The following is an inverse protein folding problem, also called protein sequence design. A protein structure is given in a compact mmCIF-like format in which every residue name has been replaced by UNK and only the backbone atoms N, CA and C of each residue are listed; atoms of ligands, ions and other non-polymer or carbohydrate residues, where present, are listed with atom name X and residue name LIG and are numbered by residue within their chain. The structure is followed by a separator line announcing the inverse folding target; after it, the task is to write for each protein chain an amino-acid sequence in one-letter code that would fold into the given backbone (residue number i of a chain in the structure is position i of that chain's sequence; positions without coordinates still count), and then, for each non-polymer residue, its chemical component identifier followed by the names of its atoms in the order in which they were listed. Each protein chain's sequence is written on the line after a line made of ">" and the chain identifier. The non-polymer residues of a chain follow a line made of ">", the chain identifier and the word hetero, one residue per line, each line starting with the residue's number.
data_IF_882971244346
#
_entry.id   IF_882971244346
#
_cell.length_a   1.000
_cell.length_b   1.000
_cell.length_c   1.000
_cell.angle_alpha   90.00
_cell.angle_beta   90.00
_cell.angle_gamma   90.00
#
_symmetry.space_group_name_H-M   'P 1'
#
loop_
_entity.id
_entity.type
_entity.pdbx_description
1 polymer ?
#
# COMPACT_ATOMS: atom_id res chain seq x y z
N UNK A 1 -9.94 12.82 3.52
CA UNK A 1 -8.97 11.90 3.94
C UNK A 1 -7.71 12.59 3.11
N UNK A 2 -6.06 12.80 3.91
CA UNK A 2 -5.52 13.37 3.49
C UNK A 2 -4.80 12.37 2.47
N UNK A 3 -3.93 12.80 1.89
CA UNK A 3 -3.12 12.20 0.75
C UNK A 3 -2.15 10.80 1.97
N UNK A 4 -2.83 9.43 1.73
CA UNK A 4 -2.16 8.54 2.04
C UNK A 4 -1.20 8.20 1.19
N UNK A 5 -0.16 7.48 1.39
CA UNK A 5 0.83 6.87 0.83
C UNK A 5 1.32 5.59 1.68
N UNK A 6 1.27 4.58 0.92
CA UNK A 6 1.26 3.26 1.67
C UNK A 6 3.33 3.17 2.38
N UNK A 7 3.06 2.94 3.21
CA UNK A 7 3.79 2.26 4.06
C UNK A 7 4.58 1.25 4.92
N UNK A 8 5.48 0.45 4.55
CA UNK A 8 5.73 -1.08 5.10
C UNK A 8 6.25 -0.82 6.34
N UNK A 9 6.23 0.20 7.01
CA UNK A 9 6.67 -0.25 8.17
C UNK A 9 5.32 0.01 9.55
N UNK A 10 4.59 1.39 8.75
CA UNK A 10 3.29 1.23 9.34
C UNK A 10 2.38 -0.01 9.51
N UNK A 11 2.46 -0.84 8.16
CA UNK A 11 1.90 -2.28 7.80
C UNK A 11 2.28 -2.95 8.58
N UNK A 12 3.67 -3.27 8.99
CA UNK A 12 4.32 -3.95 9.73
C UNK A 12 3.37 -4.12 11.10
N UNK A 13 3.32 -2.96 12.07
CA UNK A 13 2.42 -2.61 13.01
C UNK A 13 1.41 -2.68 13.14
N UNK A 14 0.82 -2.98 12.01
CA UNK A 14 -0.98 -3.53 11.48
C UNK A 14 -1.60 -2.03 11.53
N UNK A 15 -1.03 -0.94 10.89
CA UNK A 15 -2.08 0.62 10.70
C UNK A 15 -2.42 0.53 9.39
N UNK A 16 -1.95 -0.40 7.98
CA UNK A 16 -2.27 -0.09 7.27
C UNK A 16 -2.55 -1.41 6.69
N UNK A 17 -2.77 -1.96 7.59
CA UNK A 17 -3.65 -3.39 6.72
C UNK A 17 -4.46 -3.41 5.88
N UNK A 18 -5.24 -2.37 5.97
CA UNK A 18 -7.04 -2.65 4.79
C UNK A 18 -6.57 -2.64 3.59
N UNK A 19 -5.70 -2.21 2.69
CA UNK A 19 -5.22 -2.55 1.18
C UNK A 19 -4.86 -4.17 1.24
N UNK A 20 -4.21 -4.64 2.19
CA UNK A 20 -3.77 -5.82 1.96
C UNK A 20 -5.12 -6.69 2.05
N UNK A 21 -5.77 -6.60 3.06
CA UNK A 21 -6.86 -7.18 3.59
C UNK A 21 -7.69 -7.47 2.54
N UNK A 22 -7.94 -6.31 1.52
CA UNK A 22 -8.96 -6.16 0.49
C UNK A 22 -8.04 -7.18 -0.92
N UNK A 23 -6.57 -7.01 -0.98
CA UNK A 23 -6.32 -8.02 -1.91
C UNK A 23 -6.49 -9.02 -1.79
N UNK A 24 -6.80 -9.78 -0.16
CA UNK A 24 -6.91 -11.15 -0.25
C UNK A 24 -7.95 -11.55 -0.54
N UNK A 25 -9.05 -10.73 -0.23
CA UNK A 25 -10.39 -11.16 -0.74
C UNK A 25 -10.50 -11.36 -1.79
N UNK A 26 -10.07 -10.37 -2.82
CA UNK A 26 -10.16 -9.87 -4.06
C UNK A 26 -9.72 -11.40 -4.88
N UNK A 27 -8.34 -11.67 -4.29
CA UNK A 27 -7.65 -13.11 -4.85
C UNK A 27 -8.93 -14.54 -4.73
N UNK A 28 -9.45 -14.33 -3.23
CA UNK A 28 -10.56 -15.48 -2.95
C UNK A 28 -11.59 -15.26 -4.03
N UNK A 29 -12.04 -13.74 -4.25
CA UNK A 29 -13.17 -14.10 -5.08
C UNK A 29 -12.84 -14.49 -6.28
N UNK A 30 -11.61 -14.51 -7.35
CA UNK A 30 -11.20 -13.92 -8.77
C UNK A 30 -10.74 -15.92 -8.67
N UNK A 31 -10.47 -16.41 -7.56
CA UNK A 31 -9.83 -18.25 -7.50
C UNK A 31 -11.49 -18.74 -7.61
N UNK A 32 -12.52 -18.48 -7.14
CA UNK A 32 -14.16 -18.85 -7.12
C UNK A 32 -14.44 -18.51 -8.49
N UNK A 33 -14.05 -17.82 -8.83
CA UNK A 33 -15.10 -17.17 -10.66
C UNK A 33 -14.24 -17.96 -11.49
N UNK A 34 -12.56 -18.39 -11.67
CA UNK A 34 -11.77 -18.85 -12.06
C UNK A 34 -11.31 -20.65 -11.83
N UNK A 35 -12.04 -20.88 -11.42
CA UNK A 35 -11.70 -22.75 -10.63
C UNK A 35 -10.38 -23.12 -11.73
N UNK A 36 -9.18 -23.34 -11.33
CA UNK A 36 -8.48 -24.29 -11.81
C UNK A 36 -6.83 -23.15 -12.40
N UNK A 37 -7.29 -21.97 -12.45
CA UNK A 37 -6.62 -20.87 -12.95
C UNK A 37 -6.01 -20.15 -11.67
N UNK A 38 -4.70 -20.44 -11.85
CA UNK A 38 -3.65 -19.17 -10.94
C UNK A 38 -3.54 -17.86 -10.73
N UNK A 39 -4.38 -17.80 -9.94
CA UNK A 39 -4.38 -15.96 -9.35
C UNK A 39 -3.51 -15.24 -9.15
N UNK A 40 -2.72 -14.05 -9.74
CA UNK A 40 -1.76 -13.63 -9.30
C UNK A 40 -2.39 -12.08 -8.75
N UNK A 41 -1.54 -11.71 -7.79
CA UNK A 41 -1.76 -10.44 -7.51
C UNK A 41 -0.93 -9.49 -8.10
N UNK A 42 -1.43 -8.63 -8.71
CA UNK A 42 -0.25 -7.59 -9.41
C UNK A 42 0.23 -6.32 -8.40
N UNK A 43 -0.26 -5.94 -7.15
CA UNK A 43 -0.24 -4.78 -6.80
C UNK A 43 -1.24 -4.16 -6.15
N UNK A 44 -0.97 -3.43 -4.71
CA UNK A 44 -1.80 -2.84 -4.08
C UNK A 44 -1.41 -1.22 -4.04
N UNK A 45 -2.38 -0.27 -3.99
CA UNK A 45 -2.30 1.02 -4.24
C UNK A 45 -3.40 2.12 -3.72
N UNK A 46 -2.83 3.04 -3.69
CA UNK A 46 -4.02 4.00 -3.34
C UNK A 46 -3.73 4.85 -4.29
N UNK A 47 -4.54 5.22 -4.77
CA UNK A 47 -5.37 6.46 -6.21
C UNK A 47 -5.63 7.43 -5.08
N UNK A 48 -5.41 9.17 -5.97
CA UNK A 48 -5.42 10.26 -4.75
C UNK A 48 -6.79 11.00 -6.20
N UNK A 49 -7.39 10.81 -5.06
CA UNK A 49 -8.88 11.36 -6.09
C UNK A 49 -8.88 13.08 -6.15
N UNK A 50 -7.91 13.76 -5.31
CA UNK A 50 -8.14 15.27 -5.51
C UNK A 50 -7.45 15.76 -6.60
N UNK A 51 -7.48 16.98 -7.32
CA UNK A 51 -6.86 17.49 -8.28
C UNK A 51 -5.57 18.32 -7.82
N UNK A 52 -4.55 17.62 -8.66
CA UNK A 52 -3.67 18.31 -8.37
C UNK A 52 -3.31 19.43 -9.06
N UNK A 53 -2.38 20.38 -7.89
CA UNK A 53 -2.12 21.82 -8.05
C UNK A 53 -0.65 22.32 -8.00
N UNK A 54 -0.68 21.90 -9.76
CA UNK A 54 0.82 22.13 -10.81
C UNK A 54 0.67 23.69 -11.13
N UNK A 55 2.14 24.39 -10.81
CA UNK A 55 2.53 25.41 -11.03
C UNK A 55 1.92 26.07 -12.59
N UNK A 56 1.67 27.19 -12.68
CA UNK A 56 1.61 27.77 -13.56
C UNK A 56 2.24 28.27 -15.17
N UNK A 57 3.82 27.88 -14.90
CA UNK A 57 4.75 28.66 -15.54
C UNK A 57 5.15 27.27 -16.66
N UNK A 58 4.12 26.40 -16.97
CA UNK A 58 4.49 24.97 -17.46
C UNK A 58 3.98 25.03 -18.99
N UNK A 59 4.78 24.59 -20.04
CA UNK A 59 4.09 24.60 -21.86
C UNK A 59 3.20 23.48 -21.47
N UNK A 60 2.12 23.14 -21.98
CA UNK A 60 1.07 22.33 -22.08
C UNK A 60 1.12 21.01 -21.56
N UNK A 61 2.28 20.56 -22.36
CA UNK A 61 2.85 19.30 -22.57
C UNK A 61 3.26 18.84 -21.09
N UNK A 62 4.53 19.12 -20.41
CA UNK A 62 5.04 19.61 -19.23
C UNK A 62 4.02 19.51 -18.40
N UNK A 63 2.87 20.70 -18.46
CA UNK A 63 1.82 20.68 -17.25
C UNK A 63 1.07 19.43 -17.48
N UNK A 64 0.55 18.71 -18.83
CA UNK A 64 -0.18 17.05 -18.66
C UNK A 64 0.67 16.14 -17.86
N UNK A 65 2.21 16.05 -17.81
CA UNK A 65 3.35 15.26 -17.38
C UNK A 65 3.20 15.03 -15.67
N UNK A 66 2.84 16.60 -15.31
CA UNK A 66 2.85 17.04 -14.33
C UNK A 66 2.29 16.82 -13.44
N UNK A 67 0.47 16.55 -14.36
CA UNK A 67 -0.29 16.26 -13.36
C UNK A 67 -0.22 15.01 -13.29
N UNK A 68 -0.02 14.04 -14.65
CA UNK A 68 0.01 12.37 -14.40
C UNK A 68 1.17 12.01 -13.25
N UNK A 69 1.74 12.57 -12.91
CA UNK A 69 2.90 12.47 -12.30
C UNK A 69 2.48 12.33 -10.78
N UNK A 70 1.61 13.40 -10.52
CA UNK A 70 1.02 13.91 -8.96
C UNK A 70 -0.27 12.55 -8.64
N UNK A 71 -1.08 12.04 -9.98
CA UNK A 71 -2.49 11.39 -9.69
C UNK A 71 -1.31 9.83 -10.36
N UNK A 72 -0.13 9.89 -10.04
CA UNK A 72 0.95 8.50 -10.03
C UNK A 72 0.32 7.49 -8.97
N UNK A 73 -0.54 6.23 -9.08
CA UNK A 73 -0.60 5.12 -8.17
C UNK A 73 0.79 4.99 -6.99
N UNK A 74 0.44 5.26 -6.07
CA UNK A 74 1.18 5.17 -4.47
C UNK A 74 0.94 3.61 -3.95
N UNK A 75 1.65 2.48 -3.82
CA UNK A 75 1.87 1.63 -3.29
C UNK A 75 3.03 0.62 -3.55
N UNK A 76 2.48 -0.77 -3.73
CA UNK A 76 3.57 -1.71 -3.79
C UNK A 76 3.44 -2.84 -4.99
N UNK A 77 4.16 -2.58 -6.18
CA UNK A 77 4.05 -4.27 -7.24
C UNK A 77 4.91 -4.83 -7.12
N UNK A 78 3.62 -6.27 -7.32
CA UNK A 78 4.53 -7.49 -7.75
C UNK A 78 5.29 -7.46 -9.07
N UNK A 79 7.04 -7.83 -8.21
CA UNK A 79 7.82 -7.27 -9.73
C UNK A 79 8.16 -8.80 -10.33
N UNK A 80 7.09 -8.64 -11.40
CA UNK A 80 6.99 -9.53 -12.56
C UNK A 80 6.84 -8.68 -13.60
N UNK A 81 7.22 -9.04 -14.97
CA UNK A 81 7.42 -8.09 -16.32
C UNK A 81 5.64 -8.32 -16.79
N UNK A 82 5.38 -9.93 -16.69
CA UNK A 82 3.90 -9.80 -16.94
C UNK A 82 2.77 -8.88 -16.96
N UNK A 83 3.37 -8.89 -15.48
CA UNK A 83 1.78 -8.45 -14.26
C UNK A 83 2.59 -6.44 -14.41
N UNK A 84 3.69 -5.96 -14.86
CA UNK A 84 4.15 -4.50 -15.12
C UNK A 84 3.26 -4.42 -16.40
N UNK A 85 3.83 -4.69 -17.05
CA UNK A 85 3.47 -4.78 -18.86
C UNK A 85 1.61 -4.51 -18.67
N UNK A 86 0.64 -5.43 -17.61
CA UNK A 86 -0.38 -5.20 -17.75
C UNK A 86 -1.17 -4.06 -16.84
N UNK A 87 -0.13 -3.44 -16.19
CA UNK A 87 -0.44 -1.91 -15.21
C UNK A 87 -0.07 -1.02 -15.99
N UNK A 88 0.83 -1.06 -16.91
CA UNK A 88 1.27 0.03 -18.03
C UNK A 88 1.99 -0.43 -19.25
N UNK A 89 0.80 -0.63 -20.45
CA UNK A 89 1.55 -1.38 -21.28
C UNK A 89 2.64 -0.57 -22.74
N UNK A 90 3.10 1.00 -22.09
CA UNK A 90 3.85 1.66 -22.67
C UNK A 90 5.10 1.30 -21.57
N UNK A 91 5.34 1.14 -20.94
CA UNK A 91 6.40 0.73 -19.34
C UNK A 91 7.60 0.55 -20.08
N UNK A 92 8.29 2.32 -20.10
CA UNK A 92 9.92 1.81 -20.74
C UNK A 92 11.05 2.72 -20.39
N UNK A 93 10.79 3.06 -19.13
CA UNK A 93 11.50 3.86 -18.40
C UNK A 93 10.75 4.43 -16.69
N UNK A 94 10.69 5.51 -16.46
CA UNK A 94 10.01 6.09 -15.51
C UNK A 94 8.21 5.65 -15.82
N UNK A 95 7.44 5.26 -14.97
CA UNK A 95 6.08 5.09 -15.35
C UNK A 95 5.60 5.88 -14.86
N UNK A 96 4.45 6.85 -15.41
CA UNK A 96 3.71 7.82 -14.97
C UNK A 96 1.76 7.34 -14.45
N UNK A 97 2.46 5.95 -14.40
CA UNK A 97 0.68 5.42 -13.79
C UNK A 97 1.28 5.05 -12.63
N UNK A 98 2.06 3.87 -12.60
CA UNK A 98 2.22 3.29 -11.70
C UNK A 98 3.73 3.59 -10.67
N UNK A 99 4.11 3.00 -9.27
CA UNK A 99 5.46 3.52 -8.62
C UNK A 99 6.22 2.61 -9.05
N UNK A 100 6.89 2.52 -10.56
CA UNK A 100 7.74 1.45 -11.12
C UNK A 100 8.70 2.60 -11.68
N UNK A 101 9.90 2.21 -12.08
CA UNK A 101 11.07 2.69 -12.78
C UNK A 101 12.09 1.68 -13.63
N UNK A 102 12.53 1.54 -14.84
CA UNK A 102 13.73 0.64 -15.02
C UNK A 102 14.73 1.77 -15.32
N UNK A 103 15.91 1.54 -15.19
CA UNK A 103 16.88 2.29 -15.46
C UNK A 103 17.68 0.79 -16.74
N UNK A 104 19.06 1.40 -17.49
CA UNK A 104 20.06 0.53 -17.85
C UNK A 104 20.22 -1.18 -17.53
N UNK A 105 19.92 -0.79 -16.06
CA UNK A 105 20.83 -1.69 -15.12
C UNK A 105 19.21 -2.70 -14.74
N UNK A 106 18.62 -2.47 -15.13
CA UNK A 106 17.00 -3.32 -14.23
C UNK A 106 16.49 -2.26 -13.72
N UNK A 107 15.70 -2.66 -12.72
CA UNK A 107 14.89 -2.09 -12.29
C UNK A 107 14.84 -0.97 -11.32
N UNK A 108 15.00 0.23 -10.63
CA UNK A 108 14.90 1.39 -10.21
C UNK A 108 14.92 0.97 -8.39
N UNK A 109 15.84 1.16 -7.83
CA UNK A 109 15.44 1.18 -6.43
C UNK A 109 14.45 1.43 -5.66
N UNK A 110 14.12 3.04 -6.48
CA UNK A 110 13.24 3.84 -5.76
C UNK A 110 11.98 3.45 -6.06
N UNK A 111 11.75 2.35 -7.24
CA UNK A 111 10.47 1.68 -7.81
C UNK A 111 10.12 0.87 -6.09
N UNK A 112 8.66 1.02 -5.90
CA UNK A 112 8.26 0.19 -4.62
C UNK A 112 7.58 -0.93 -5.34
N UNK A 113 8.75 -1.56 -5.53
CA UNK A 113 8.62 -2.92 -6.12
C UNK A 113 8.98 -4.15 -5.31
N UNK A 114 8.40 -4.64 -5.09
CA UNK A 114 8.49 -6.37 -4.53
C UNK A 114 9.02 -7.80 -5.40
N UNK A 115 9.84 -8.58 -5.00
CA UNK A 115 9.63 -9.97 -5.72
C UNK A 115 8.64 -10.52 -5.38
N UNK A 116 8.55 -11.54 -6.47
CA UNK A 116 7.31 -12.74 -6.07
C UNK A 116 7.29 -12.97 -4.94
N UNK A 117 8.33 -13.75 -4.08
CA UNK A 117 8.36 -14.22 -2.83
C UNK A 117 8.16 -13.00 -1.68
N UNK A 118 8.56 -11.92 -1.76
CA UNK A 118 8.14 -10.96 -0.71
C UNK A 118 7.35 -10.40 -1.03
N UNK A 119 6.34 -10.43 -2.01
CA UNK A 119 4.91 -9.80 -1.98
C UNK A 119 4.06 -10.83 -1.59
N UNK A 120 4.10 -12.39 -1.53
CA UNK A 120 3.45 -13.36 -1.32
C UNK A 120 3.84 -13.17 0.67
N UNK A 121 4.82 -13.21 1.03
CA UNK A 121 5.43 -12.96 2.16
C UNK A 121 4.65 -11.71 3.43
N UNK A 122 4.60 -10.21 2.10
CA UNK A 122 3.41 -9.58 2.76
C UNK A 122 2.03 -10.17 2.68
N UNK A 123 1.09 -10.66 2.22
CA UNK A 123 0.21 -11.42 2.09
C UNK A 123 0.02 -12.25 3.15
N UNK A 124 0.92 -12.96 3.20
CA UNK A 124 0.88 -14.44 4.59
C UNK A 124 1.08 -13.15 5.30
N UNK A 125 1.85 -12.64 5.93
CA UNK A 125 2.24 -11.36 7.09
C UNK A 125 0.28 -11.04 7.56
N UNK A 126 0.47 -10.14 6.31
CA UNK A 126 -1.78 -9.58 7.02
C UNK A 126 -2.35 -10.98 7.11
N UNK A 127 -2.49 -12.02 6.95
CA UNK A 127 -3.36 -13.14 6.83
C UNK A 127 -2.81 -13.52 8.82
N UNK A 128 -1.87 -13.92 8.87
CA UNK A 128 -1.26 -14.62 10.22
C UNK A 128 -1.48 -13.12 11.84
N UNK A 129 -1.13 -11.56 10.76
CA UNK A 129 -1.12 -11.04 11.59
C UNK A 129 -2.79 -10.77 12.26
N UNK A 130 -3.70 -10.70 11.18
CA UNK A 130 -5.55 -10.42 11.32
C UNK A 130 -5.55 -11.83 12.09
N UNK A 131 -5.40 -13.13 12.04
CA UNK A 131 -5.47 -14.56 12.66
C UNK A 131 -5.31 -14.33 14.51
N UNK A 132 -3.89 -13.44 14.54
CA UNK A 132 -3.60 -13.05 16.21
C UNK A 132 -4.47 -12.14 16.69
N UNK A 133 -5.04 -10.56 15.87
CA UNK A 133 -5.53 -9.82 16.59
C UNK A 133 -7.22 -10.76 16.79
N UNK A 134 -7.48 -11.39 15.98
CA UNK A 134 -8.81 -12.06 16.54
C UNK A 134 -8.81 -12.55 17.36
N UNK A 135 -8.03 -13.80 17.27
CA UNK A 135 -8.07 -14.96 19.21
C UNK A 135 -7.39 -13.79 19.71
N UNK A 136 -6.62 -12.35 19.80
CA UNK A 136 -6.73 -11.81 21.07
C UNK A 136 -8.06 -11.04 21.33
N UNK A 137 -8.70 -10.77 20.58
CA UNK A 137 -9.88 -9.92 20.65
C UNK A 137 -11.16 -11.28 21.34
N UNK A 138 -10.86 -12.44 20.86
CA UNK A 138 -11.76 -13.45 21.03
C UNK A 138 -11.42 -13.42 22.72
N UNK A 139 -10.13 -13.61 23.17
CA UNK A 139 -9.40 -13.88 24.41
C UNK A 139 -10.05 -13.00 25.20
N UNK A 140 -10.46 -11.44 24.86
CA UNK A 140 -10.65 -10.59 26.07
C UNK A 140 -9.91 -9.98 26.06
N UNK A 141 -8.47 -9.64 25.27
CA UNK A 141 -7.49 -9.04 25.42
C UNK A 141 -7.86 -7.24 25.22
N UNK A 142 -7.57 -6.80 25.93
CA UNK A 142 -8.18 -5.12 25.92
C UNK A 142 -6.92 -4.50 26.93
N UNK A 143 -5.69 -4.53 26.75
CA UNK A 143 -4.49 -3.57 27.18
C UNK A 143 -4.52 -2.39 26.58
N UNK A 144 -4.41 -1.62 27.37
CA UNK A 144 -3.66 -0.42 26.67
C UNK A 144 -2.52 -0.44 25.97
N UNK A 145 -2.10 -0.64 24.85
CA UNK A 145 -0.56 -0.60 24.18
C UNK A 145 -0.56 0.24 23.00
N UNK A 146 -0.74 1.24 23.19
CA UNK A 146 -0.82 2.01 22.21
C UNK A 146 0.34 2.04 21.24
N UNK A 147 -0.09 2.17 19.83
CA UNK A 147 1.37 1.77 19.09
C UNK A 147 2.21 3.57 18.64
N UNK A 148 3.74 3.36 18.93
CA UNK A 148 4.39 4.82 19.00
C UNK A 148 5.79 4.46 18.34
N UNK A 149 5.98 4.94 17.27
CA UNK A 149 6.72 5.50 15.81
C UNK A 149 7.05 6.62 15.20
N UNK A 150 8.00 6.94 16.49
CA UNK A 150 8.12 8.94 16.12
C UNK A 150 7.00 10.04 16.41
N UNK A 151 6.95 10.21 15.19
CA UNK A 151 5.74 11.50 15.57
C UNK A 151 4.40 11.06 15.60
N UNK A 152 4.12 9.47 14.75
CA UNK A 152 3.02 9.27 15.23
C UNK A 152 2.38 7.98 15.96
N UNK A 153 1.78 8.11 16.75
CA UNK A 153 1.18 7.16 18.12
C UNK A 153 -0.31 7.31 17.68
N UNK A 154 -0.47 5.84 18.56
CA UNK A 154 -2.42 5.81 18.54
C UNK A 154 -3.16 6.54 19.19
N UNK A 155 -2.42 7.65 20.29
CA UNK A 155 -3.04 8.43 21.40
C UNK A 155 -3.46 9.72 20.46
N UNK A 156 -2.59 10.09 18.91
CA UNK A 156 -2.89 11.35 19.06
C UNK A 156 -4.25 11.96 18.60
N UNK A 157 -5.63 10.87 18.04
CA UNK A 157 -6.51 10.92 17.74
C UNK A 157 -7.41 10.18 18.21
N UNK A 158 -7.23 9.71 19.70
CA UNK A 158 -7.89 8.38 20.07
C UNK A 158 -9.07 9.08 21.29
N UNK A 159 -10.19 8.88 20.93
CA UNK A 159 -11.63 9.88 22.00
C UNK A 159 -11.24 9.27 23.38
N UNK A 160 -10.36 8.40 24.03
CA UNK A 160 -10.48 7.36 24.93
C UNK A 160 -9.77 8.54 26.17
N UNK A 161 -8.34 9.11 25.17
CA UNK A 161 -7.13 9.17 25.99
C UNK A 161 -7.66 9.59 27.40
N UNK A 162 -8.48 10.84 27.67
CA UNK A 162 -8.53 11.37 28.75
C UNK A 162 -8.56 10.14 29.97
N UNK A 163 -9.24 9.42 29.38
CA UNK A 163 -10.14 8.04 30.56
C UNK A 163 -9.40 6.92 30.29
N UNK A 164 -8.20 6.62 29.69
CA UNK A 164 -7.70 5.56 29.34
C UNK A 164 -6.46 5.07 30.52
N UNK A 165 -5.97 6.11 31.04
CA UNK A 165 -5.03 6.23 32.13
C UNK A 165 -3.74 5.52 31.74
N UNK A 166 -3.19 5.51 29.91
CA UNK A 166 -1.66 5.17 29.32
C UNK A 166 -1.46 6.89 29.70
N UNK A 167 -0.18 6.67 30.27
CA UNK A 167 0.72 7.77 30.82
C UNK A 167 1.72 7.49 29.30
N UNK A 168 1.99 8.83 28.37
CA UNK A 168 3.06 8.51 26.96
C UNK A 168 4.28 8.85 27.89
N UNK A 169 5.37 7.56 28.40
CA UNK A 169 6.87 8.03 28.51
C UNK A 169 7.56 8.93 27.76
#
# INVERSE_FOLDING_TARGET
>A
TGAKSFDMAAFYHGLQMQLVVYMEEAVRLEERKHPGKKIVPAGIFYYRMKDPIVGKELDEEKLEEAILKELRLDGIIRQEDAVIQRLDADFSGNSLVIPAGKTKSGYSKASKMLLPEEFDAVLTYAQKRRTDLQGAMYRGKAEALPYEMGTQNGCTYCPYRDICGFDEQ
#
